data_IF_228111129355
#
_entry.id   IF_228111129355
#
_cell.length_a   1.000
_cell.length_b   1.000
_cell.length_c   1.000
_cell.angle_alpha   90.00
_cell.angle_beta   90.00
_cell.angle_gamma   90.00
#
_symmetry.space_group_name_H-M   'P 1'
#
loop_
_entity.id
_entity.type
_entity.pdbx_description
1 polymer ?
#
# COMPACT_ATOMS: atom_id res chain seq x y z
N UNK A 1 13.87 3.41 17.42
CA UNK A 1 12.78 4.24 16.73
C UNK A 1 11.60 3.81 17.45
N UNK A 2 11.00 5.27 18.39
CA UNK A 2 9.77 5.19 19.02
C UNK A 2 8.46 4.33 18.33
N UNK A 3 7.37 3.64 18.90
CA UNK A 3 6.59 2.60 18.49
C UNK A 3 5.78 3.20 17.37
N UNK A 4 5.46 4.42 17.71
CA UNK A 4 4.49 4.99 16.43
C UNK A 4 5.77 5.16 15.13
N UNK A 5 7.10 5.37 15.31
CA UNK A 5 7.34 5.80 14.09
C UNK A 5 7.49 4.26 13.26
N UNK A 6 6.81 3.52 13.41
CA UNK A 6 7.18 1.88 12.92
C UNK A 6 6.74 1.56 11.91
N UNK A 7 4.97 1.86 11.90
CA UNK A 7 3.93 1.76 10.67
C UNK A 7 4.22 2.64 9.29
N UNK A 8 4.83 3.59 9.71
CA UNK A 8 5.30 4.71 8.34
C UNK A 8 6.53 3.94 7.89
N UNK A 9 7.31 3.29 8.43
CA UNK A 9 8.57 2.87 7.96
C UNK A 9 8.39 1.51 7.05
N UNK A 10 7.19 0.57 7.62
CA UNK A 10 6.91 -0.28 7.12
C UNK A 10 6.16 0.04 5.56
N UNK A 11 5.44 0.84 5.87
CA UNK A 11 4.74 1.58 4.37
C UNK A 11 5.83 1.89 3.76
N UNK A 12 6.75 3.03 3.76
CA UNK A 12 7.77 3.41 3.27
C UNK A 12 8.98 2.16 2.45
N UNK A 13 9.42 1.09 2.98
CA UNK A 13 10.06 0.34 2.59
C UNK A 13 9.13 -0.21 1.45
N UNK A 14 8.26 -0.68 1.72
CA UNK A 14 6.91 -1.57 1.18
C UNK A 14 6.95 -0.57 -0.36
N UNK A 15 6.38 0.19 -0.07
CA UNK A 15 6.53 1.21 -1.31
C UNK A 15 7.67 1.43 -2.51
N UNK A 16 8.90 2.24 -1.74
CA UNK A 16 10.15 2.35 -2.10
C UNK A 16 10.90 0.81 -1.96
N UNK A 17 10.74 -0.26 -3.29
CA UNK A 17 11.58 -2.00 -2.90
C UNK A 17 12.68 -1.62 -3.48
N UNK A 18 12.89 -0.71 -4.30
CA UNK A 18 14.12 -0.16 -4.39
C UNK A 18 15.46 0.11 -3.46
N UNK A 19 14.77 0.58 -2.52
CA UNK A 19 15.68 0.46 -1.21
C UNK A 19 15.94 0.02 -0.35
N UNK A 20 15.39 -1.77 -0.98
CA UNK A 20 16.19 -2.77 -0.19
C UNK A 20 14.93 -3.11 0.40
N UNK A 21 14.96 -4.18 1.60
CA UNK A 21 14.20 -4.76 2.34
C UNK A 21 13.50 -4.05 3.53
N UNK A 22 12.36 -4.35 3.99
CA UNK A 22 11.97 -3.65 5.09
C UNK A 22 13.25 -4.39 6.30
N UNK A 23 13.89 -3.12 7.22
CA UNK A 23 14.74 -4.08 8.08
C UNK A 23 13.76 -4.54 9.18
N UNK A 24 14.61 -5.59 10.01
CA UNK A 24 14.02 -6.55 11.30
C UNK A 24 13.79 -5.22 12.11
N UNK A 25 14.34 -4.39 12.86
CA UNK A 25 13.82 -3.28 13.27
C UNK A 25 12.78 -2.97 13.33
N UNK A 26 12.50 -2.53 12.23
CA UNK A 26 10.79 -1.92 11.58
C UNK A 26 9.52 -3.18 11.48
N UNK A 27 10.00 -4.22 11.45
CA UNK A 27 8.67 -4.78 11.76
C UNK A 27 8.96 -5.59 12.76
N UNK A 28 10.02 -5.76 13.70
CA UNK A 28 9.45 -6.47 14.98
C UNK A 28 8.80 -5.22 15.83
N UNK A 29 9.17 -3.91 15.48
CA UNK A 29 8.24 -2.73 16.57
C UNK A 29 7.01 -2.46 15.81
N UNK A 30 6.53 -3.04 14.61
CA UNK A 30 5.17 -2.89 13.71
C UNK A 30 4.43 -4.06 14.21
N UNK A 31 4.91 -5.64 14.76
CA UNK A 31 4.05 -6.51 15.32
C UNK A 31 4.11 -6.19 16.58
N UNK A 32 4.45 -5.08 17.24
CA UNK A 32 3.98 -4.84 18.29
C UNK A 32 2.42 -3.94 18.39
N UNK A 33 2.37 -3.37 17.31
CA UNK A 33 1.48 -2.56 17.12
C UNK A 33 -0.20 -3.24 16.55
N UNK A 34 0.14 -3.93 15.81
CA UNK A 34 -0.41 -4.62 14.88
C UNK A 34 -0.20 -6.30 15.36
N UNK A 35 -1.61 -7.03 14.85
CA UNK A 35 -1.65 -8.90 14.74
C UNK A 35 -0.78 -9.37 13.73
N UNK A 36 -0.92 -10.55 13.38
CA UNK A 36 -0.29 -11.05 12.28
C UNK A 36 -0.95 -10.77 11.12
N UNK A 37 -2.09 -10.97 11.50
CA UNK A 37 -3.16 -10.58 10.65
C UNK A 37 -3.76 -9.39 9.93
N UNK A 38 -3.65 -7.95 10.67
CA UNK A 38 -3.49 -7.39 10.30
C UNK A 38 -2.00 -6.63 9.38
N UNK A 39 -1.44 -7.02 10.10
CA UNK A 39 -0.21 -6.88 9.13
C UNK A 39 0.13 -7.35 8.06
N UNK A 40 -0.45 -8.41 7.95
CA UNK A 40 -0.18 -9.34 6.21
C UNK A 40 -1.61 -8.62 5.57
N UNK A 41 -2.72 -8.28 5.86
CA UNK A 41 -3.71 -6.95 5.69
C UNK A 41 -2.83 -5.89 5.08
N UNK A 42 -2.21 -5.66 6.07
CA UNK A 42 -1.54 -4.00 5.40
C UNK A 42 -0.61 -4.43 4.79
N UNK A 43 0.15 -4.92 4.67
CA UNK A 43 1.19 -5.55 3.46
C UNK A 43 0.44 -5.63 2.33
N UNK A 44 -0.65 -6.29 2.22
CA UNK A 44 -1.22 -6.75 1.29
C UNK A 44 -2.06 -5.46 0.02
N UNK A 45 -2.86 -4.87 1.28
CA UNK A 45 -3.38 -3.20 0.93
C UNK A 45 -1.60 -2.65 -0.03
N UNK A 46 -0.80 -2.20 0.62
CA UNK A 46 0.24 -1.75 -0.23
C UNK A 46 0.75 -2.06 -0.73
N UNK A 47 0.86 -3.41 -1.21
CA UNK A 47 1.44 -4.34 -2.92
C UNK A 47 -0.04 -3.84 -3.63
N UNK A 48 -1.52 -3.72 -3.45
CA UNK A 48 -2.47 -3.63 -4.30
C UNK A 48 -2.23 -2.39 -4.65
N UNK A 49 -2.53 -1.59 -4.01
CA UNK A 49 -2.10 0.10 -4.20
C UNK A 49 -1.08 0.43 -4.90
N UNK A 50 0.04 -0.13 -4.72
CA UNK A 50 1.19 0.45 -5.54
C UNK A 50 0.86 -0.43 -6.70
N UNK A 51 0.70 -1.73 -6.82
CA UNK A 51 0.30 -2.42 -8.02
C UNK A 51 -0.79 -1.48 -9.20
N UNK A 52 -2.12 -0.92 -8.92
CA UNK A 52 -2.77 -0.08 -9.19
C UNK A 52 -1.73 1.36 -9.54
N UNK A 53 -1.28 1.91 -8.78
CA UNK A 53 -0.49 2.70 -8.98
C UNK A 53 0.89 2.65 -10.38
N UNK A 54 0.81 1.76 -10.72
CA UNK A 54 1.92 1.19 -11.72
C UNK A 54 1.24 0.93 -13.01
N UNK A 55 0.15 0.72 -12.60
CA UNK A 55 -0.91 0.43 -14.16
C UNK A 55 -1.77 1.52 -14.51
N UNK A 56 -1.89 2.60 -13.43
CA UNK A 56 -2.34 3.64 -13.80
C UNK A 56 -1.01 4.74 -14.87
N UNK A 57 -0.31 4.70 -13.64
CA UNK A 57 0.98 5.55 -14.62
C UNK A 57 1.38 4.63 -16.44
N UNK A 58 1.77 3.44 -16.20
CA UNK A 58 1.66 3.24 -17.62
C UNK A 58 0.71 3.20 -18.59
N UNK A 59 -0.35 3.49 -18.26
CA UNK A 59 -1.32 3.34 -18.49
C UNK A 59 -2.12 5.20 -19.29
N UNK A 60 -1.61 6.08 -18.32
CA UNK A 60 -1.74 7.48 -18.19
C UNK A 60 -3.08 7.77 -18.20
N UNK A 61 -4.17 6.90 -17.59
CA UNK A 61 -4.89 7.12 -17.09
C UNK A 61 -5.28 7.96 -15.98
N UNK A 62 -6.25 9.48 -16.33
CA UNK A 62 -5.86 10.50 -15.53
C UNK A 62 -7.48 10.17 -14.84
N UNK A 63 -7.21 10.39 -13.30
CA UNK A 63 -8.37 10.27 -12.14
C UNK A 63 -9.53 11.07 -12.46
N UNK A 64 -10.32 10.84 -11.98
CA UNK A 64 -11.92 11.47 -12.13
C UNK A 64 -12.04 11.71 -13.48
N UNK A 65 -11.84 11.36 -14.58
CA UNK A 65 -12.39 11.18 -15.85
C UNK A 65 -13.39 10.33 -16.34
N UNK A 66 -12.77 9.09 -15.60
CA UNK A 66 -14.10 8.02 -15.70
C UNK A 66 -15.50 8.48 -15.74
N UNK A 67 -16.52 8.31 -16.78
CA UNK A 67 -17.34 8.50 -16.83
C UNK A 67 -18.38 7.40 -16.73
N UNK A 68 -18.99 6.72 -16.47
CA UNK A 68 -19.91 5.25 -16.53
C UNK A 68 -20.89 5.12 -17.38
N UNK A 69 -21.39 4.45 -18.28
CA UNK A 69 -22.57 4.40 -19.06
C UNK A 69 -23.62 4.66 -18.29
N UNK A 70 -24.75 5.38 -18.92
CA UNK A 70 -25.94 5.74 -18.28
C UNK A 70 -26.88 4.78 -18.19
N UNK A 71 -27.21 4.42 -16.88
CA UNK A 71 -27.95 2.64 -16.94
C UNK A 71 -29.57 2.70 -18.09
N UNK A 72 -29.32 2.17 -18.97
CA UNK A 72 -30.67 1.92 -19.55
C UNK A 72 -31.76 1.78 -18.52
N UNK A 73 -32.55 2.89 -17.88
CA UNK A 73 -33.97 2.37 -17.34
C UNK A 73 -34.71 1.50 -17.89
N UNK A 74 -34.62 0.22 -17.41
CA UNK A 74 -36.09 -1.14 -17.97
C UNK A 74 -37.29 -0.63 -18.67
#
# INVERSE_FOLDING_TARGET
MPVGEAYPKLIHYSTNIQEGHVPDEVYDRARKVFTEKELADLTFAIAAINGWNRLNSAARTVAGTYRPAKSRAA
#
